data_IF_544074191258
#
_entry.id   IF_544074191258
#
_cell.length_a   1.000
_cell.length_b   1.000
_cell.length_c   1.000
_cell.angle_alpha   90.00
_cell.angle_beta   90.00
_cell.angle_gamma   90.00
#
_symmetry.space_group_name_H-M   'P 1'
#
loop_
_entity.id
_entity.type
_entity.pdbx_description
1 polymer ?
#
# COMPACT_ATOMS: atom_id res chain seq x y z
N UNK A 1 -23.42 28.11 -12.19
CA UNK A 1 -22.38 27.10 -11.74
C UNK A 1 -22.32 25.44 -11.93
N UNK A 2 -22.80 24.85 -12.95
CA UNK A 2 -22.67 23.46 -12.85
C UNK A 2 -21.66 22.98 -12.17
N UNK A 3 -21.46 22.35 -10.73
CA UNK A 3 -20.19 21.74 -9.90
C UNK A 3 -20.14 20.31 -10.65
N UNK A 4 -19.23 20.16 -11.87
CA UNK A 4 -19.41 18.65 -12.50
C UNK A 4 -18.98 17.79 -11.07
N UNK A 5 -20.13 16.93 -10.70
CA UNK A 5 -20.21 15.56 -10.29
C UNK A 5 -19.05 14.59 -10.08
N UNK A 6 -17.92 15.60 -9.15
CA UNK A 6 -16.75 14.51 -9.22
C UNK A 6 -16.97 13.10 -9.14
N UNK A 7 -16.78 12.37 -9.79
CA UNK A 7 -17.54 10.73 -10.00
C UNK A 7 -16.95 10.15 -8.57
N UNK A 8 -17.22 9.78 -7.82
CA UNK A 8 -17.29 8.93 -6.49
C UNK A 8 -17.58 7.73 -6.83
N UNK A 9 -16.86 6.64 -6.06
CA UNK A 9 -16.94 5.20 -5.77
C UNK A 9 -17.03 5.11 -4.22
N UNK A 10 -18.45 4.46 -3.84
CA UNK A 10 -18.72 4.56 -2.45
C UNK A 10 -18.49 5.61 -1.53
N UNK A 11 -19.35 6.96 -2.21
CA UNK A 11 -18.83 8.16 -1.52
C UNK A 11 -17.50 8.94 -1.58
N UNK A 12 -16.26 8.27 -1.40
CA UNK A 12 -14.99 8.57 -1.64
C UNK A 12 -14.95 9.36 -3.10
N UNK A 13 -13.74 10.53 -2.99
CA UNK A 13 -13.31 11.05 -4.44
C UNK A 13 -12.20 9.95 -4.50
N UNK A 14 -11.54 10.29 -6.12
CA UNK A 14 -10.78 9.54 -6.33
C UNK A 14 -9.14 9.64 -5.59
N UNK A 15 -9.15 10.71 -4.37
CA UNK A 15 -7.81 11.01 -4.33
C UNK A 15 -7.75 10.02 -2.58
N UNK A 16 -9.60 9.91 -2.22
CA UNK A 16 -9.73 9.72 -0.54
C UNK A 16 -10.03 7.79 -0.87
N UNK A 17 -10.09 7.76 -2.48
CA UNK A 17 -10.23 5.75 -2.24
C UNK A 17 -8.58 5.15 -3.06
N UNK A 18 -7.67 6.00 -3.65
CA UNK A 18 -6.67 6.15 -3.41
C UNK A 18 -5.78 5.75 -2.86
N UNK A 19 -5.82 6.45 -1.25
CA UNK A 19 -5.59 6.48 -0.20
C UNK A 19 -5.94 5.63 1.09
N UNK A 20 -7.15 5.07 0.86
CA UNK A 20 -7.65 3.94 1.40
C UNK A 20 -7.09 2.47 0.93
N UNK A 21 -7.05 2.37 -0.75
CA UNK A 21 -6.76 1.19 -1.30
C UNK A 21 -5.37 0.84 -0.59
N UNK A 22 -4.42 1.88 -0.84
CA UNK A 22 -2.69 2.47 -0.52
C UNK A 22 -2.70 1.83 0.86
N UNK A 23 -3.71 2.12 1.82
CA UNK A 23 -3.39 1.72 3.09
C UNK A 23 -4.14 0.16 3.35
N UNK A 24 -5.27 -0.38 2.49
CA UNK A 24 -5.41 -1.74 2.68
C UNK A 24 -4.52 -2.76 1.97
N UNK A 25 -3.47 -2.08 0.86
CA UNK A 25 -2.89 -3.06 0.20
C UNK A 25 -1.64 -3.20 1.26
N UNK A 26 -1.32 -1.97 1.85
CA UNK A 26 0.08 -1.94 2.58
C UNK A 26 -0.31 -3.10 4.12
N UNK A 27 -1.04 -3.16 4.32
CA UNK A 27 -2.04 -3.47 5.82
C UNK A 27 -1.72 -5.33 5.57
N UNK A 28 -2.46 -5.54 3.96
CA UNK A 28 -2.33 -6.83 3.65
C UNK A 28 -1.09 -7.32 3.13
N UNK A 29 -0.26 -6.85 2.72
CA UNK A 29 0.87 -6.83 2.74
C UNK A 29 1.80 -7.24 4.34
N UNK A 30 1.70 -6.17 5.03
CA UNK A 30 2.43 -6.78 6.80
C UNK A 30 1.36 -8.11 7.23
N UNK A 31 0.52 -8.21 6.70
CA UNK A 31 -0.35 -9.64 7.75
C UNK A 31 1.03 -10.67 7.31
N UNK A 32 0.62 -10.45 6.00
CA UNK A 32 1.19 -11.78 4.64
C UNK A 32 3.34 -12.11 5.26
N UNK A 33 3.59 -11.21 5.73
CA UNK A 33 4.79 -10.86 6.35
C UNK A 33 4.91 -11.29 7.37
N UNK A 34 3.84 -11.11 8.50
CA UNK A 34 4.16 -11.83 9.96
C UNK A 34 3.04 -13.08 10.22
N UNK A 35 2.53 -13.54 9.02
CA UNK A 35 2.51 -15.08 8.78
C UNK A 35 3.42 -15.87 7.92
N UNK A 36 4.74 -15.52 7.59
CA UNK A 36 5.55 -15.72 7.59
C UNK A 36 5.48 -16.09 5.67
N UNK A 37 4.82 -15.76 5.02
CA UNK A 37 4.75 -15.67 3.50
C UNK A 37 5.92 -14.84 2.65
N UNK A 38 5.96 -15.47 1.85
CA UNK A 38 6.53 -15.13 0.64
C UNK A 38 5.83 -13.72 0.41
N UNK A 39 6.35 -12.56 -0.39
CA UNK A 39 5.86 -11.39 -1.11
C UNK A 39 6.64 -11.44 -2.63
N UNK A 40 6.00 -10.99 -3.47
CA UNK A 40 6.58 -10.89 -5.19
C UNK A 40 5.71 -9.39 -4.83
N UNK A 41 7.29 -8.60 -5.35
CA UNK A 41 6.52 -7.36 -5.93
C UNK A 41 8.02 -6.79 -6.57
N UNK A 42 7.65 -5.55 -7.39
CA UNK A 42 8.63 -4.82 -7.91
C UNK A 42 9.86 -4.04 -7.01
N UNK A 43 11.24 -4.58 -7.51
CA UNK A 43 12.20 -4.16 -6.31
C UNK A 43 13.11 -3.48 -7.41
N UNK A 44 13.38 -2.67 -7.31
CA UNK A 44 15.02 -2.00 -8.09
C UNK A 44 13.83 -2.15 -9.87
N UNK A 45 13.24 -2.06 -10.10
CA UNK A 45 12.49 -2.31 -11.77
C UNK A 45 12.54 -3.77 -12.37
N UNK A 46 12.51 -4.31 -10.95
CA UNK A 46 12.34 -5.93 -11.68
C UNK A 46 11.52 -6.97 -10.57
N UNK A 47 10.70 -7.54 -11.32
CA UNK A 47 9.64 -8.47 -10.23
C UNK A 47 10.44 -9.51 -9.28
N UNK A 48 10.52 -9.47 -8.15
CA UNK A 48 11.28 -9.81 -6.89
C UNK A 48 10.53 -10.65 -6.36
N UNK A 49 10.68 -12.15 -5.85
CA UNK A 49 9.82 -12.72 -4.56
C UNK A 49 11.15 -12.86 -3.16
N UNK A 50 10.51 -12.24 -2.37
CA UNK A 50 11.15 -11.78 -0.91
C UNK A 50 10.86 -12.65 0.00
N UNK A 51 11.79 -13.44 0.81
CA UNK A 51 11.31 -13.82 1.91
C UNK A 51 10.43 -12.89 2.90
N UNK A 52 9.84 -13.21 3.95
CA UNK A 52 9.29 -12.28 4.96
C UNK A 52 10.30 -11.84 6.34
N UNK A 53 11.75 -12.57 5.76
CA UNK A 53 12.66 -11.87 7.20
C UNK A 53 13.52 -11.25 6.30
N UNK A 54 13.43 -10.94 4.66
CA UNK A 54 14.45 -9.96 3.98
C UNK A 54 14.11 -8.91 4.64
N UNK A 55 15.35 -7.96 5.31
CA UNK A 55 15.74 -6.72 5.46
C UNK A 55 15.05 -5.48 4.59
N UNK A 56 14.92 -5.97 2.69
CA UNK A 56 14.32 -5.07 1.99
C UNK A 56 12.77 -5.22 2.48
N UNK A 57 12.28 -6.27 2.88
CA UNK A 57 10.96 -6.17 3.15
C UNK A 57 10.53 -5.29 4.70
N UNK A 58 11.39 -5.46 5.34
CA UNK A 58 11.41 -4.55 6.73
C UNK A 58 11.67 -3.24 6.63
N UNK A 59 12.80 -2.48 5.86
CA UNK A 59 12.54 -1.09 5.16
C UNK A 59 11.52 -0.88 4.16
N UNK A 60 10.61 -1.29 3.64
CA UNK A 60 9.03 -1.15 3.13
C UNK A 60 8.65 -0.92 4.07
N UNK A 61 8.06 -1.98 4.95
CA UNK A 61 6.98 -1.85 5.69
C UNK A 61 7.17 -0.65 6.72
N UNK A 62 8.38 0.12 7.03
CA UNK A 62 8.62 0.99 7.88
C UNK A 62 8.63 2.65 7.09
N UNK A 63 8.67 2.37 5.71
CA UNK A 63 8.30 3.52 5.11
C UNK A 63 6.69 3.86 4.81
N UNK A 64 6.40 2.75 4.23
CA UNK A 64 4.44 3.13 4.58
C UNK A 64 4.10 3.95 5.54
N UNK A 65 4.24 3.33 6.73
CA UNK A 65 3.77 3.29 8.19
C UNK A 65 4.62 4.97 8.16
N UNK A 66 5.34 5.38 7.99
CA UNK A 66 5.57 6.64 7.78
C UNK A 66 4.72 8.01 7.10
N UNK A 67 4.38 7.38 5.30
CA UNK A 67 3.67 7.64 4.99
C UNK A 67 2.45 7.72 5.60
N UNK A 68 1.42 6.56 6.35
CA UNK A 68 0.10 6.64 7.04
C UNK A 68 -0.22 7.85 7.65
N UNK A 69 1.62 7.95 8.69
CA UNK A 69 1.44 9.23 9.76
C UNK A 69 1.38 10.86 9.61
N UNK A 70 1.97 11.07 8.48
CA UNK A 70 2.58 12.15 7.97
C UNK A 70 1.44 12.86 7.69
N UNK A 71 0.06 12.77 7.41
CA UNK A 71 -1.46 13.21 6.50
C UNK A 71 -2.04 12.94 8.05
#
# INVERSE_FOLDING_TARGET
MSRADAFTLFGLNTAQLAEFAKRAVGEAVAQNVKAGNQITGLVEGRVQTLGSTAPRIAKSLQQDRRHARAE
#
